data_IF_635192860543
#
_entry.id   IF_635192860543
#
_cell.length_a   1.000
_cell.length_b   1.000
_cell.length_c   1.000
_cell.angle_alpha   90.00
_cell.angle_beta   90.00
_cell.angle_gamma   90.00
#
_symmetry.space_group_name_H-M   'P 1'
#
loop_
_entity.id
_entity.type
_entity.pdbx_description
1 polymer ?
#
# COMPACT_ATOMS: atom_id res chain seq x y z
N UNK A 1 -12.49 38.07 -57.39
CA UNK A 1 -13.54 38.48 -56.16
C UNK A 1 -12.97 36.50 -56.21
N UNK A 2 -13.05 35.94 -54.92
CA UNK A 2 -13.05 34.82 -54.24
C UNK A 2 -11.70 34.71 -53.27
N UNK A 3 -11.94 35.27 -52.44
CA UNK A 3 -11.03 35.16 -51.00
C UNK A 3 -12.05 33.25 -50.51
N UNK A 4 -10.79 32.32 -50.67
CA UNK A 4 -11.03 31.14 -49.88
C UNK A 4 -10.72 31.12 -48.27
N UNK A 5 -11.95 31.24 -47.61
CA UNK A 5 -11.80 31.02 -46.35
C UNK A 5 -11.09 29.73 -45.93
N UNK A 6 -10.04 29.41 -45.17
CA UNK A 6 -9.43 28.38 -44.91
C UNK A 6 -9.93 28.07 -43.09
N UNK A 7 -11.09 27.37 -42.34
CA UNK A 7 -11.12 26.64 -41.62
C UNK A 7 -10.01 25.95 -40.67
N UNK A 8 -9.32 26.38 -40.09
CA UNK A 8 -8.33 25.36 -39.35
C UNK A 8 -9.11 24.60 -38.19
N UNK A 9 -9.22 23.70 -38.26
CA UNK A 9 -10.74 22.82 -37.04
C UNK A 9 -8.75 22.68 -35.79
N UNK A 10 -9.26 23.21 -34.58
CA UNK A 10 -8.45 22.59 -33.93
C UNK A 10 -8.52 21.43 -33.16
N UNK A 11 -8.12 20.21 -33.17
CA UNK A 11 -7.99 18.98 -32.64
C UNK A 11 -7.54 19.60 -30.87
N UNK A 12 -8.13 19.41 -30.36
CA UNK A 12 -8.24 19.33 -28.97
C UNK A 12 -7.49 18.35 -27.97
N UNK A 13 -6.14 17.90 -28.27
CA UNK A 13 -6.11 16.98 -27.21
C UNK A 13 -6.47 16.58 -26.25
N UNK A 14 -7.22 16.02 -25.40
CA UNK A 14 -8.08 16.00 -24.08
C UNK A 14 -6.98 14.77 -23.86
N UNK A 15 -5.61 15.49 -22.81
CA UNK A 15 -4.62 14.74 -22.09
C UNK A 15 -5.57 13.55 -21.48
N UNK A 16 -5.59 12.06 -21.68
CA UNK A 16 -5.63 11.33 -21.16
C UNK A 16 -5.12 10.94 -19.78
N UNK A 17 -5.72 11.57 -18.53
CA UNK A 17 -5.12 11.02 -17.35
C UNK A 17 -5.40 9.81 -16.87
N UNK A 18 -4.05 9.33 -16.70
CA UNK A 18 -4.14 7.51 -16.38
C UNK A 18 -4.71 7.60 -14.79
N UNK A 19 -5.70 6.29 -14.56
CA UNK A 19 -6.72 6.15 -13.64
C UNK A 19 -5.77 6.25 -12.48
N UNK A 20 -6.12 6.88 -11.05
CA UNK A 20 -5.73 6.14 -9.69
C UNK A 20 -5.27 4.76 -9.85
N UNK A 21 -4.32 4.56 -9.15
CA UNK A 21 -3.54 2.84 -9.46
C UNK A 21 -3.55 2.86 -8.00
N UNK A 22 -4.26 2.00 -7.33
CA UNK A 22 -3.40 1.10 -6.38
C UNK A 22 -3.22 -0.29 -6.37
N UNK A 23 -2.11 -0.87 -5.65
CA UNK A 23 -1.28 -2.17 -6.01
C UNK A 23 -1.70 -3.23 -5.06
N UNK A 24 -1.80 -4.21 -4.90
CA UNK A 24 -2.44 -5.34 -4.04
C UNK A 24 -1.56 -6.57 -3.97
N UNK A 25 -0.55 -6.93 -2.90
CA UNK A 25 0.42 -7.95 -3.15
C UNK A 25 0.43 -8.69 -2.05
N UNK A 26 0.40 -9.99 -2.02
CA UNK A 26 0.11 -10.98 -1.07
C UNK A 26 0.70 -12.56 -1.43
N UNK A 27 1.82 -12.84 -0.68
CA UNK A 27 2.34 -13.88 0.24
C UNK A 27 1.51 -14.82 0.38
N UNK A 28 1.21 -16.02 -0.60
CA UNK A 28 0.35 -17.24 -0.26
C UNK A 28 1.42 -18.22 0.11
N UNK A 29 2.64 -17.99 -0.60
CA UNK A 29 3.26 -19.69 -0.80
C UNK A 29 3.83 -20.28 0.67
N UNK A 30 4.46 -18.90 1.42
CA UNK A 30 5.27 -18.96 2.49
C UNK A 30 4.19 -19.17 3.71
N UNK A 31 2.77 -19.34 3.62
CA UNK A 31 1.81 -19.33 4.28
C UNK A 31 0.88 -20.54 4.19
N UNK A 32 1.20 -21.20 3.56
CA UNK A 32 0.62 -22.58 3.10
C UNK A 32 1.78 -23.92 2.97
N UNK A 33 1.15 -25.04 3.11
CA UNK A 33 1.82 -26.43 2.73
C UNK A 33 2.76 -26.01 1.25
N UNK A 34 3.54 -26.60 0.88
CA UNK A 34 4.40 -27.13 2.30
C UNK A 34 5.72 -26.47 3.29
N UNK A 35 5.21 -25.12 2.77
CA UNK A 35 6.48 -24.25 3.75
C UNK A 35 5.66 -24.17 4.89
N UNK A 36 4.82 -23.92 4.99
CA UNK A 36 4.56 -24.77 6.53
C UNK A 36 3.46 -25.75 6.95
N UNK A 37 3.17 -26.01 8.17
CA UNK A 37 2.35 -27.63 8.22
C UNK A 37 0.68 -27.17 8.32
N UNK A 38 0.26 -26.29 7.77
CA UNK A 38 -1.23 -25.98 7.73
C UNK A 38 -1.39 -25.47 6.10
N UNK A 39 -2.38 -25.13 5.55
CA UNK A 39 -3.39 -24.64 4.62
C UNK A 39 -3.85 -23.19 5.06
N UNK A 40 -3.33 -22.17 4.43
CA UNK A 40 -3.61 -20.93 5.52
C UNK A 40 -4.72 -20.09 3.54
N UNK A 41 -6.19 -20.13 4.22
CA UNK A 41 -6.83 -18.80 3.25
C UNK A 41 -6.67 -17.29 3.49
N UNK A 42 -5.52 -17.16 4.71
CA UNK A 42 -5.89 -15.64 4.87
C UNK A 42 -5.40 -15.17 3.75
N UNK A 43 -3.96 -15.48 3.50
CA UNK A 43 -3.49 -13.73 2.10
C UNK A 43 -4.38 -13.88 1.26
N UNK A 44 -5.27 -14.74 0.20
CA UNK A 44 -6.58 -14.42 -0.50
C UNK A 44 -7.19 -13.62 0.45
N UNK A 45 -8.15 -14.36 1.09
CA UNK A 45 -8.91 -13.36 1.94
C UNK A 45 -8.76 -11.87 2.12
N UNK A 46 -7.25 -11.83 2.64
CA UNK A 46 -7.11 -10.32 2.88
C UNK A 46 -6.88 -9.77 2.16
N UNK A 47 -6.27 -10.22 0.53
CA UNK A 47 -5.92 -9.38 -0.52
C UNK A 47 -6.85 -8.88 -1.00
N UNK A 48 -8.39 -9.85 -0.98
CA UNK A 48 -9.64 -9.73 -1.18
C UNK A 48 -10.34 -8.73 -0.90
N UNK A 49 -10.21 -8.68 0.53
CA UNK A 49 -10.82 -7.70 1.38
C UNK A 49 -9.95 -5.94 0.96
N UNK A 50 -9.30 -6.42 0.81
CA UNK A 50 -8.29 -4.91 0.76
C UNK A 50 -9.17 -4.34 -0.93
N UNK A 51 -8.56 -5.59 -1.63
CA UNK A 51 -8.59 -5.06 -3.08
C UNK A 51 -10.44 -4.21 -2.85
N UNK A 52 -11.33 -5.02 -2.93
CA UNK A 52 -12.73 -4.40 -2.11
C UNK A 52 -12.96 -3.29 -1.78
N UNK A 53 -12.40 -2.96 -0.82
CA UNK A 53 -12.04 -1.55 0.30
C UNK A 53 -12.15 -0.61 -0.71
N UNK A 54 -10.27 -0.47 -1.48
CA UNK A 54 -9.39 0.09 -2.25
C UNK A 54 -10.77 0.74 -3.80
N UNK A 55 -11.10 -0.60 -4.17
CA UNK A 55 -12.21 0.05 -5.18
C UNK A 55 -13.80 0.84 -4.60
N UNK A 56 -13.68 0.57 -3.92
CA UNK A 56 -15.04 1.00 -3.33
C UNK A 56 -14.75 2.94 -3.23
N UNK A 57 -13.11 3.03 -2.80
CA UNK A 57 -12.84 4.23 -2.40
C UNK A 57 -12.08 5.03 -3.72
N UNK A 58 -12.06 4.69 -4.80
CA UNK A 58 -12.38 5.19 -6.40
C UNK A 58 -10.90 4.52 -7.05
N UNK A 59 -10.45 3.56 -6.30
CA UNK A 59 -8.79 2.86 -7.05
C UNK A 59 -9.22 2.00 -7.73
N UNK A 60 -8.52 1.90 -9.23
CA UNK A 60 -8.36 1.31 -10.35
C UNK A 60 -7.46 0.06 -9.38
N UNK A 61 -7.70 -1.70 -9.16
CA UNK A 61 -6.59 -2.11 -8.09
C UNK A 61 -6.21 -3.16 -9.33
N UNK A 62 -4.74 -2.84 -9.38
CA UNK A 62 -3.78 -4.46 -9.78
C UNK A 62 -3.70 -5.00 -8.64
N UNK A 63 -3.90 -6.45 -8.65
CA UNK A 63 -3.75 -7.32 -7.63
C UNK A 63 -2.23 -8.48 -7.85
N UNK A 64 -2.08 -9.06 -7.33
CA UNK A 64 -1.18 -10.20 -7.21
C UNK A 64 -0.84 -11.11 -6.16
N UNK A 65 -1.44 -12.40 -5.97
CA UNK A 65 -1.33 -12.84 -5.18
C UNK A 65 -0.79 -14.25 -5.63
N UNK A 66 0.05 -14.94 -4.34
CA UNK A 66 0.86 -16.51 -5.33
C UNK A 66 2.03 -15.78 -5.56
N UNK A 67 2.27 -16.89 -6.68
CA UNK A 67 3.36 -17.18 -7.45
C UNK A 67 3.67 -15.72 -8.57
N UNK A 68 3.01 -14.77 -8.55
CA UNK A 68 2.80 -14.26 -9.59
C UNK A 68 3.29 -12.75 -8.97
N UNK A 69 3.67 -12.45 -7.29
CA UNK A 69 4.19 -11.71 -6.44
C UNK A 69 5.09 -11.47 -6.94
N UNK A 70 6.14 -11.08 -7.26
CA UNK A 70 7.89 -11.20 -7.63
C UNK A 70 8.15 -9.85 -7.46
N UNK A 71 9.63 -9.85 -7.49
CA UNK A 71 9.91 -8.59 -6.96
C UNK A 71 10.11 -7.67 -8.00
N UNK A 72 10.28 -8.05 -9.55
CA UNK A 72 9.62 -6.98 -10.50
C UNK A 72 8.23 -7.05 -10.62
N UNK A 73 6.95 -7.46 -10.36
CA UNK A 73 5.78 -7.08 -10.14
C UNK A 73 5.57 -6.16 -9.30
N UNK A 74 6.19 -6.09 -7.71
CA UNK A 74 6.22 -5.58 -6.78
C UNK A 74 6.48 -4.20 -7.18
N UNK A 75 7.85 -3.81 -7.66
CA UNK A 75 8.26 -2.66 -7.90
C UNK A 75 7.60 -1.73 -9.27
N UNK A 76 7.32 -2.65 -9.94
CA UNK A 76 6.86 -1.93 -10.98
C UNK A 76 5.28 -1.40 -10.74
N UNK A 77 4.21 -2.24 -9.50
CA UNK A 77 2.95 -2.16 -9.56
C UNK A 77 3.09 -0.87 -8.63
N UNK A 78 4.14 -1.07 -7.61
CA UNK A 78 4.44 0.16 -6.51
C UNK A 78 5.16 1.75 -7.16
N UNK A 79 5.48 1.41 -8.43
CA UNK A 79 6.23 2.65 -8.85
C UNK A 79 4.77 3.41 -9.01
N UNK A 80 4.26 3.70 -9.82
CA UNK A 80 2.80 4.34 -9.99
C UNK A 80 1.75 4.09 -9.02
N UNK A 81 1.90 3.59 -7.98
CA UNK A 81 0.59 3.43 -6.95
C UNK A 81 0.05 4.88 -6.25
N UNK A 82 -0.96 5.28 -5.92
CA UNK A 82 -1.59 5.92 -5.21
C UNK A 82 -1.71 5.42 -3.78
N UNK A 83 -2.04 3.98 -3.49
CA UNK A 83 -2.53 3.41 -2.60
C UNK A 83 -1.57 1.67 -2.30
N UNK A 84 -1.65 1.41 -1.67
CA UNK A 84 -0.56 0.07 -1.48
C UNK A 84 -1.08 -1.06 -0.68
N UNK A 85 -1.38 -2.08 -0.75
CA UNK A 85 -1.60 -2.85 0.01
C UNK A 85 -0.67 -4.28 -0.32
N UNK A 86 0.11 -4.42 1.30
CA UNK A 86 1.27 -5.56 1.16
C UNK A 86 1.08 -7.13 2.12
N UNK A 87 0.70 -7.75 1.98
CA UNK A 87 0.65 -9.17 2.76
C UNK A 87 1.79 -10.22 2.75
N UNK A 88 2.82 -10.28 3.95
CA UNK A 88 3.87 -11.20 3.41
C UNK A 88 4.80 -10.61 4.79
N UNK A 89 5.88 -12.09 5.01
CA UNK A 89 6.94 -11.89 5.86
C UNK A 89 7.79 -10.56 5.76
N UNK A 90 7.50 -9.67 6.55
CA UNK A 90 8.65 -8.32 7.07
C UNK A 90 9.35 -8.53 7.75
N UNK A 91 10.45 -7.76 7.54
CA UNK A 91 12.19 -7.66 8.86
C UNK A 91 12.43 -6.62 8.63
N UNK A 92 14.13 -6.53 9.13
CA UNK A 92 14.85 -5.38 8.19
C UNK A 92 15.91 -6.23 7.66
N UNK A 93 15.89 -6.78 6.39
CA UNK A 93 16.87 -7.46 5.17
C UNK A 93 17.93 -6.63 5.32
N UNK A 94 19.22 -7.12 4.83
CA UNK A 94 20.32 -6.77 4.47
C UNK A 94 20.78 -6.19 3.16
N UNK A 95 20.39 -4.80 2.55
CA UNK A 95 21.08 -4.23 1.75
C UNK A 95 22.23 -4.52 1.08
N UNK A 96 22.95 -5.42 0.01
CA UNK A 96 23.86 -5.11 -0.70
C UNK A 96 24.65 -3.96 -0.90
N UNK A 97 24.10 -3.31 -1.23
CA UNK A 97 24.29 -2.13 -2.08
C UNK A 97 25.14 -0.96 -1.18
N UNK A 98 24.26 -1.01 0.40
CA UNK A 98 24.52 0.11 1.39
C UNK A 98 25.30 -0.45 2.08
N UNK A 99 25.32 -1.68 2.14
CA UNK A 99 26.05 -2.71 3.74
C UNK A 99 25.29 -2.88 4.75
N UNK A 100 24.27 -2.14 4.66
CA UNK A 100 23.35 -2.28 6.26
C UNK A 100 22.37 -3.11 6.19
N UNK A 101 21.57 -2.95 6.81
CA UNK A 101 19.98 -3.02 7.08
C UNK A 101 19.08 -2.04 7.12
N UNK A 102 18.01 -2.36 6.14
CA UNK A 102 16.88 -2.09 5.68
C UNK A 102 15.66 -2.35 5.83
N UNK A 103 14.78 -1.94 5.89
CA UNK A 103 12.85 -2.35 5.96
C UNK A 103 12.84 -2.71 4.88
N UNK A 104 11.62 -3.95 4.69
CA UNK A 104 11.36 -4.68 3.46
C UNK A 104 10.43 -5.39 3.85
N UNK A 105 10.03 -6.69 2.96
CA UNK A 105 9.72 -7.14 3.09
C UNK A 105 9.80 -8.91 1.85
N UNK A 106 9.65 -9.93 2.16
CA UNK A 106 9.74 -10.66 0.83
C UNK A 106 8.35 -10.99 -0.19
N UNK A 107 9.51 -11.06 -1.40
CA UNK A 107 8.30 -11.35 -2.54
C UNK A 107 7.77 -12.95 -2.00
N UNK A 108 6.91 -13.12 -2.98
CA UNK A 108 6.09 -15.23 -3.10
C UNK A 108 7.11 -15.55 -3.96
N UNK A 109 7.20 -15.36 -5.47
CA UNK A 109 7.77 -16.28 -6.25
C UNK A 109 8.04 -17.66 -6.24
N UNK A 110 6.58 -18.31 -5.63
CA UNK A 110 6.36 -19.59 -5.28
C UNK A 110 7.69 -20.15 -4.68
N UNK A 111 8.25 -19.39 -3.57
CA UNK A 111 9.39 -19.87 -2.42
C UNK A 111 9.02 -19.64 -1.24
N UNK A 112 9.16 -20.73 -0.15
CA UNK A 112 8.94 -21.02 1.06
C UNK A 112 10.13 -20.24 1.84
N UNK A 113 11.64 -20.37 1.21
CA UNK A 113 12.20 -19.41 1.98
C UNK A 113 12.84 -19.18 1.21
N UNK A 114 14.41 -18.04 1.27
CA UNK A 114 15.17 -17.61 0.26
C UNK A 114 14.40 -16.56 -0.98
N UNK A 115 13.20 -16.63 -0.68
CA UNK A 115 12.18 -15.29 -1.19
C UNK A 115 12.93 -14.42 -1.75
N UNK A 116 13.11 -13.65 -2.92
CA UNK A 116 13.35 -12.33 -3.27
C UNK A 116 12.76 -11.12 -2.01
N UNK A 117 13.73 -10.22 -1.56
CA UNK A 117 13.36 -9.40 -0.77
C UNK A 117 12.92 -7.77 -1.28
N UNK A 118 11.67 -6.96 -1.25
CA UNK A 118 11.56 -5.23 -1.77
C UNK A 118 12.07 -4.49 -0.42
N UNK A 119 13.08 -3.81 -0.62
CA UNK A 119 13.52 -2.66 0.50
C UNK A 119 13.50 -1.72 0.20
N UNK A 120 13.29 -0.86 1.25
CA UNK A 120 12.92 0.49 1.20
C UNK A 120 13.75 1.31 0.12
N UNK A 121 15.22 1.13 -0.23
CA UNK A 121 15.99 1.85 -1.16
C UNK A 121 15.32 1.44 -2.36
N UNK A 122 15.17 0.38 -2.61
CA UNK A 122 14.48 -0.42 -4.22
C UNK A 122 13.06 0.51 -4.44
N UNK A 123 12.25 0.75 -3.54
CA UNK A 123 10.96 1.60 -3.40
C UNK A 123 11.50 2.88 -4.00
N UNK A 124 12.30 3.64 -3.06
CA UNK A 124 12.58 4.92 -3.39
C UNK A 124 13.21 5.20 -4.39
N UNK A 125 14.05 4.32 -4.86
CA UNK A 125 14.60 4.37 -6.45
C UNK A 125 13.80 4.34 -7.85
N UNK A 126 12.44 2.99 -7.16
CA UNK A 126 11.23 2.94 -8.28
C UNK A 126 10.26 4.21 -8.54
N UNK A 127 9.98 4.68 -6.98
CA UNK A 127 9.31 5.86 -7.01
C UNK A 127 10.14 7.29 -6.91
N UNK A 128 11.24 8.12 -7.60
CA UNK A 128 11.76 8.76 -7.93
C UNK A 128 10.58 9.83 -8.47
N UNK A 129 10.31 10.75 -7.98
CA UNK A 129 9.74 11.92 -9.07
C UNK A 129 8.04 11.47 -8.51
N UNK A 130 7.71 10.70 -7.83
CA UNK A 130 6.33 9.99 -7.88
C UNK A 130 5.53 10.53 -6.52
N UNK A 131 4.46 11.33 -6.34
CA UNK A 131 3.49 11.48 -5.53
C UNK A 131 3.81 10.51 -4.26
N UNK A 132 3.67 11.43 -2.93
CA UNK A 132 3.41 10.25 -1.73
C UNK A 132 2.34 9.16 -1.90
N UNK A 133 1.99 8.05 -1.43
CA UNK A 133 1.10 7.14 -1.21
C UNK A 133 -0.10 8.16 0.15
N UNK A 134 -0.89 8.08 -0.69
CA UNK A 134 -2.52 8.14 0.16
C UNK A 134 -2.72 7.26 1.19
N UNK A 135 -2.61 6.15 0.70
CA UNK A 135 -2.42 4.71 1.95
C UNK A 135 -1.33 3.36 1.86
N UNK A 136 -0.66 3.26 2.68
CA UNK A 136 0.10 1.88 2.46
C UNK A 136 -0.30 0.95 3.73
N UNK A 137 -0.91 0.36 3.06
CA UNK A 137 -1.17 -0.90 4.56
C UNK A 137 -0.11 -1.95 4.33
N UNK A 138 0.94 -2.27 5.48
CA UNK A 138 1.97 -3.39 5.28
C UNK A 138 1.63 -3.94 5.96
N UNK A 139 1.26 -4.90 6.14
CA UNK A 139 0.50 -6.34 6.62
C UNK A 139 2.04 -7.23 6.63
N UNK A 140 2.59 -6.93 7.59
CA UNK A 140 3.97 -7.59 7.56
C UNK A 140 4.81 -7.29 9.17
N UNK A 141 5.64 -8.11 9.69
CA UNK A 141 5.89 -8.10 10.62
C UNK A 141 7.43 -6.89 10.56
N UNK A 142 7.78 -5.87 12.20
CA UNK A 142 8.88 -4.80 12.08
C UNK A 142 8.52 -3.81 11.03
N UNK A 143 7.72 -3.81 10.25
CA UNK A 143 7.77 -2.46 9.13
C UNK A 143 6.69 -1.23 9.97
N UNK A 144 6.21 -1.96 11.42
CA UNK A 144 5.38 -0.64 12.19
C UNK A 144 6.28 -0.10 13.20
N UNK A 145 7.63 -0.09 13.31
CA UNK A 145 8.87 0.26 14.32
C UNK A 145 9.45 1.27 13.92
N UNK A 146 9.67 2.62 15.08
CA UNK A 146 9.87 4.02 14.36
C UNK A 146 11.34 4.11 13.58
N UNK A 147 12.00 2.35 13.49
CA UNK A 147 12.91 2.64 12.72
C UNK A 147 13.17 1.57 11.22
N UNK A 148 11.60 1.58 10.97
CA UNK A 148 11.21 1.02 9.49
C UNK A 148 11.61 2.56 8.84
N UNK A 149 11.99 2.19 7.51
CA UNK A 149 12.67 2.48 6.54
C UNK A 149 11.30 2.58 5.23
N UNK A 150 10.61 1.97 5.12
CA UNK A 150 9.15 1.79 4.53
C UNK A 150 8.21 3.44 4.56
N UNK A 151 7.65 3.98 5.48
CA UNK A 151 7.55 4.86 5.67
C UNK A 151 7.48 6.02 4.47
N UNK A 152 9.13 5.91 4.92
CA UNK A 152 9.43 7.12 3.89
C UNK A 152 10.00 7.06 2.56
N UNK A 153 9.96 5.39 2.27
CA UNK A 153 10.40 5.26 1.26
C UNK A 153 9.19 5.42 0.11
N UNK A 154 7.79 5.68 0.97
CA UNK A 154 6.31 5.86 0.16
C UNK A 154 6.15 6.70 0.13
N UNK A 155 6.77 8.07 0.75
CA UNK A 155 6.57 9.49 0.95
C UNK A 155 5.72 10.05 1.95
N UNK A 156 5.37 8.87 2.83
CA UNK A 156 5.15 8.83 4.37
C UNK A 156 5.99 9.28 5.45
N UNK A 157 5.43 10.37 6.01
CA UNK A 157 6.33 11.21 7.66
C UNK A 157 5.82 10.34 8.53
N UNK A 158 6.53 9.72 9.07
CA UNK A 158 6.55 8.85 10.35
C UNK A 158 5.40 10.11 11.91
N UNK A 159 4.93 10.41 11.15
CA UNK A 159 3.91 11.68 12.41
C UNK A 159 2.37 11.60 12.23
N UNK A 160 1.98 11.86 13.77
CA UNK A 160 0.29 11.18 13.96
C UNK A 160 -0.11 12.60 13.90
N UNK A 161 -1.32 13.11 12.85
CA UNK A 161 -2.43 13.71 13.46
C UNK A 161 -4.01 13.16 14.08
N UNK A 162 -4.03 13.66 14.95
CA UNK A 162 -5.18 13.21 16.03
C UNK A 162 -6.55 13.37 15.42
N UNK A 163 -7.43 13.32 15.87
CA UNK A 163 -8.75 13.57 15.47
C UNK A 163 -9.43 14.74 15.41
N UNK A 164 -10.13 15.49 14.30
CA UNK A 164 -10.10 17.01 14.63
C UNK A 164 -8.78 17.81 14.07
N UNK A 165 -7.92 17.03 13.64
CA UNK A 165 -6.32 18.22 13.77
C UNK A 165 -6.37 17.67 12.03
N UNK A 166 -5.89 18.84 11.50
CA UNK A 166 -5.49 18.92 9.78
C UNK A 166 -3.98 17.65 9.86
N UNK A 167 -3.91 17.31 8.95
CA UNK A 167 -2.59 15.97 8.48
C UNK A 167 -2.71 15.93 7.15
N UNK A 168 -1.65 15.25 7.09
CA UNK A 168 -1.14 14.94 5.96
C UNK A 168 -2.23 14.18 5.09
N UNK A 169 -2.26 13.95 3.75
CA UNK A 169 -3.11 13.45 2.65
C UNK A 169 -2.34 11.63 2.69
N UNK A 170 -1.90 11.17 3.58
CA UNK A 170 -1.52 9.83 3.84
C UNK A 170 -1.64 9.59 4.95
N UNK A 171 -1.79 8.01 5.22
CA UNK A 171 -2.14 6.97 6.04
C UNK A 171 -1.40 5.99 5.95
N UNK A 172 -0.06 5.58 6.65
CA UNK A 172 0.75 3.96 6.70
C UNK A 172 0.01 3.20 7.77
N UNK A 173 0.36 1.69 8.09
CA UNK A 173 -0.21 1.12 8.65
C UNK A 173 0.78 0.12 8.76
N UNK A 174 1.45 -0.72 9.79
CA UNK A 174 2.44 -1.87 9.82
C UNK A 174 1.96 -2.76 11.21
N UNK A 175 2.93 -3.26 11.77
CA UNK A 175 3.22 -4.06 13.13
C UNK A 175 4.53 -3.66 13.49
N UNK A 176 4.56 -3.74 14.92
CA UNK A 176 5.85 -3.58 15.31
C UNK A 176 6.04 -5.12 16.26
N UNK A 177 7.35 -5.54 16.25
CA UNK A 177 7.36 -6.95 16.25
C UNK A 177 7.09 -7.77 15.47
N UNK A 178 6.40 -9.24 16.01
CA UNK A 178 6.26 -10.41 14.89
C UNK A 178 4.72 -10.08 15.14
N UNK A 179 4.24 -10.25 14.32
CA UNK A 179 2.76 -9.86 13.63
C UNK A 179 1.86 -11.55 13.26
N UNK A 180 1.15 -12.56 14.28
CA UNK A 180 0.44 -13.19 13.67
C UNK A 180 -0.72 -13.39 12.78
N UNK A 181 -0.90 -14.02 12.25
CA UNK A 181 -1.37 -13.98 10.74
C UNK A 181 -3.11 -14.37 11.59
N UNK A 182 -3.60 -15.02 12.32
CA UNK A 182 -4.49 -14.97 13.11
C UNK A 182 -5.03 -13.62 13.69
N UNK A 183 -3.63 -12.83 14.35
CA UNK A 183 -4.47 -11.76 14.88
C UNK A 183 -4.57 -10.40 13.69
N UNK A 184 -3.80 -10.95 12.53
CA UNK A 184 -3.87 -9.84 11.48
C UNK A 184 -4.94 -10.11 11.35
N UNK A 185 -5.71 -11.59 10.73
CA UNK A 185 -7.27 -11.37 9.74
C UNK A 185 -7.95 -10.84 10.56
N UNK A 186 -8.23 -11.06 12.08
CA UNK A 186 -9.30 -10.08 12.65
C UNK A 186 -9.13 -8.36 13.14
N UNK A 187 -7.98 -8.04 12.92
CA UNK A 187 -7.35 -6.65 12.55
C UNK A 187 -7.99 -5.97 11.41
N UNK A 188 -7.28 -6.85 10.28
CA UNK A 188 -7.39 -5.91 8.91
C UNK A 188 -8.69 -6.45 8.57
N UNK A 189 -9.58 -7.81 9.06
CA UNK A 189 -11.16 -7.63 8.65
C UNK A 189 -12.16 -6.82 8.99
N UNK A 190 -11.73 -5.85 10.24
CA UNK A 190 -12.09 -4.90 10.55
C UNK A 190 -11.69 -3.54 9.87
N UNK A 191 -10.71 -3.34 10.23
CA UNK A 191 -10.24 -2.09 9.26
C UNK A 191 -10.50 -1.98 7.42
N UNK A 192 -10.99 -3.02 7.21
CA UNK A 192 -11.17 -2.37 5.44
C UNK A 192 -12.88 -2.95 5.62
N UNK A 193 -13.21 -3.63 6.05
CA UNK A 193 -15.23 -3.08 6.35
C UNK A 193 -15.35 -1.73 7.17
N UNK A 194 -14.37 -1.05 8.21
CA UNK A 194 -14.59 -0.04 8.42
C UNK A 194 -14.48 1.23 7.29
N UNK A 195 -13.46 0.84 7.09
CA UNK A 195 -13.26 1.51 5.41
C UNK A 195 -13.71 1.92 4.39
N UNK A 196 -14.87 0.26 4.31
CA UNK A 196 -15.73 0.80 3.28
C UNK A 196 -16.58 0.76 3.74
N UNK A 197 -17.26 0.99 4.63
CA UNK A 197 -18.64 1.52 5.65
C UNK A 197 -18.56 3.60 5.56
N UNK A 198 -17.11 3.74 4.88
CA UNK A 198 -16.50 5.49 5.14
C UNK A 198 -16.17 5.53 6.15
N UNK A 199 -15.52 4.96 6.82
CA UNK A 199 -14.88 5.47 7.99
C UNK A 199 -13.87 6.09 7.67
N UNK A 200 -13.06 7.14 8.60
CA UNK A 200 -11.67 7.68 8.10
C UNK A 200 -10.71 6.68 8.20
N UNK A 201 -9.22 6.62 7.61
CA UNK A 201 -8.45 5.60 8.18
C UNK A 201 -7.92 5.62 9.59
N UNK A 202 -8.18 6.28 9.94
CA UNK A 202 -8.05 6.40 11.92
C UNK A 202 -9.16 5.52 12.75
N UNK A 203 -10.51 6.46 12.44
CA UNK A 203 -11.79 5.16 12.97
C UNK A 203 -11.49 3.79 12.35
N UNK A 204 -11.27 3.82 11.28
CA UNK A 204 -10.94 1.94 10.91
C UNK A 204 -9.92 1.65 11.92
N UNK A 205 -8.79 2.43 11.68
CA UNK A 205 -8.29 1.76 12.60
C UNK A 205 -8.41 1.58 14.19
N UNK A 206 -9.14 2.38 14.57
CA UNK A 206 -9.79 2.08 16.25
C UNK A 206 -10.59 1.27 16.08
N UNK A 207 -11.61 0.81 14.83
CA UNK A 207 -12.49 -0.14 14.92
C UNK A 207 -11.83 -1.64 14.75
N UNK A 208 -10.88 -1.63 14.57
CA UNK A 208 -9.62 -2.57 14.13
C UNK A 208 -9.38 -3.20 15.42
N UNK A 209 -8.76 -2.03 16.15
CA UNK A 209 -8.32 -2.75 17.19
C UNK A 209 -9.63 -3.29 18.25
N UNK A 210 -10.35 -2.93 18.39
CA UNK A 210 -11.74 -3.75 19.13
C UNK A 210 -12.05 -4.56 18.68
N UNK A 211 -11.59 -5.68 17.29
CA UNK A 211 -11.44 -6.60 16.99
C UNK A 211 -11.60 -8.02 17.69
N UNK A 212 -11.00 -7.91 18.89
CA UNK A 212 -11.05 -8.92 19.67
C UNK A 212 -9.48 -9.80 19.31
N UNK A 213 -8.50 -9.32 18.93
CA UNK A 213 -7.79 -9.96 18.95
C UNK A 213 -6.31 -10.21 20.44
N UNK A 214 -5.58 -11.00 20.89
CA UNK A 214 -4.43 -10.88 21.92
C UNK A 214 -3.51 -9.62 21.35
N UNK A 215 -2.80 -8.62 22.44
CA UNK A 215 -1.75 -7.72 22.03
C UNK A 215 -0.34 -8.62 21.79
N UNK A 216 -0.88 -9.81 22.20
CA UNK A 216 0.50 -10.30 22.15
C UNK A 216 1.16 -10.77 21.18
N UNK A 217 -0.14 -11.34 20.09
CA UNK A 217 -0.15 -11.59 18.36
C UNK A 217 0.28 -10.39 18.08
N UNK A 218 -0.17 -9.40 18.35
CA UNK A 218 -0.62 -8.08 17.21
C UNK A 218 0.05 -6.91 17.73
N UNK A 219 1.02 -5.76 17.36
CA UNK A 219 0.57 -4.56 17.84
C UNK A 219 0.91 -3.97 16.71
N UNK A 220 -0.43 -3.48 16.34
CA UNK A 220 -0.56 -2.60 15.07
C UNK A 220 0.23 -0.94 15.57
N UNK A 221 0.79 -0.39 14.54
CA UNK A 221 0.77 1.29 14.33
C UNK A 221 0.69 1.86 13.21
N UNK A 222 0.29 2.54 13.19
CA UNK A 222 0.09 3.77 12.20
C UNK A 222 0.75 5.50 12.32
N UNK A 223 0.76 5.67 11.00
CA UNK A 223 1.43 7.09 10.70
C UNK A 223 0.50 7.71 9.63
N UNK A 224 0.16 8.88 9.65
CA UNK A 224 -0.44 10.03 9.16
C UNK A 224 -1.10 10.66 9.43
N UNK A 225 -2.70 10.68 8.88
CA UNK A 225 -3.92 11.68 9.26
C UNK A 225 -4.92 10.68 9.76
N UNK A 226 -5.49 10.72 11.30
CA UNK A 226 -6.44 10.31 11.49
C UNK A 226 -7.76 10.72 10.46
N UNK A 227 -8.26 11.55 10.27
CA UNK A 227 -9.38 12.13 9.95
C UNK A 227 -9.10 11.82 8.11
N UNK A 228 -8.28 11.42 7.45
CA UNK A 228 -8.12 10.96 6.16
C UNK A 228 -9.24 9.84 5.80
N UNK A 229 -9.91 9.95 4.46
CA UNK A 229 -10.36 9.38 3.58
C UNK A 229 -9.76 9.05 2.85
N UNK A 230 -8.89 7.50 2.45
CA UNK A 230 -7.80 7.62 1.35
C UNK A 230 -8.04 7.27 0.23
N UNK A 231 -9.07 8.51 -0.71
CA UNK A 231 -9.59 8.63 -1.87
C UNK A 231 -8.51 8.66 -2.69
N UNK A 232 -8.83 8.63 -4.15
CA UNK A 232 -7.55 9.28 -5.18
C UNK A 232 -7.43 10.97 -4.81
N UNK A 233 -6.54 11.51 -5.16
CA UNK A 233 -6.52 12.69 -5.39
C UNK A 233 -7.69 13.28 -6.82
N UNK A 234 -8.38 14.27 -6.12
CA UNK A 234 -9.35 14.80 -7.18
C UNK A 234 -8.15 15.31 -8.79
N UNK A 235 -8.58 14.50 -9.61
CA UNK A 235 -7.78 14.82 -11.18
C UNK A 235 -7.91 16.91 -11.24
N UNK A 236 -6.78 17.18 -11.00
CA UNK A 236 -6.68 18.55 -10.88
C UNK A 236 -6.90 18.50 -13.09
N UNK A 237 -7.60 19.22 -13.46
CA UNK A 237 -7.39 19.68 -14.81
C UNK A 237 -5.83 20.87 -14.91
N UNK A 238 -5.32 20.28 -15.23
CA UNK A 238 -3.75 20.47 -15.54
C UNK A 238 -3.50 22.58 -15.49
N UNK A 239 -3.09 22.91 -14.62
CA UNK A 239 -2.86 24.43 -14.74
C UNK A 239 -1.68 24.39 -15.82
N UNK A 240 -1.95 25.29 -16.77
CA UNK A 240 -0.85 25.11 -17.87
C UNK A 240 0.39 25.67 -17.29
N UNK A 241 1.11 25.25 -17.51
CA UNK A 241 2.79 25.73 -17.06
C UNK A 241 2.97 26.96 -18.13
N UNK A 242 3.03 28.18 -17.63
CA UNK A 242 3.49 29.03 -18.35
C UNK A 242 5.16 28.86 -18.53
N UNK A 243 5.51 28.83 -19.88
CA UNK A 243 6.99 29.12 -20.07
C UNK A 243 7.51 30.95 -19.79
#
# INVERSE_FOLDING_TARGET
MLTGLLLAAAVVSVATVAPPTATVLANRTAFNQPCVWFTSTAPDRLAAAASAALERLGWTVASSVGPRFTQEVALRGIAPAGALYVHSHGDHYYDAAAKRRSSGFRVDAGRCENAPTVIAPQITQARTGIAPLTLAFISTCYNGERISKLPAALGIAMQKSGPGVAGPRSFYVSYSGVAWVRAIVRFETAFWRALRRGATSGAAFDAALLSGYSAADLLPEWWGSYNLRPTPPASQPGVPRSV
#
